data_IF_221539393020
#
_entry.id   IF_221539393020
#
_cell.length_a   1.000
_cell.length_b   1.000
_cell.length_c   1.000
_cell.angle_alpha   90.00
_cell.angle_beta   90.00
_cell.angle_gamma   90.00
#
_symmetry.space_group_name_H-M   'P 1'
#
loop_
_entity.id
_entity.type
_entity.pdbx_description
1 polymer ?
#
# COMPACT_ATOMS: atom_id res chain seq x y z
N UNK A 1 67.28 9.53 4.86
CA UNK A 1 66.03 8.42 4.19
C UNK A 1 65.30 8.63 4.34
N UNK A 2 64.43 9.33 3.37
CA UNK A 2 62.76 9.37 3.06
C UNK A 2 62.06 8.07 3.21
N UNK A 3 61.09 7.66 4.02
CA UNK A 3 59.96 6.59 3.71
C UNK A 3 58.57 7.07 3.60
N UNK A 4 58.13 7.30 2.25
CA UNK A 4 56.69 7.76 1.96
C UNK A 4 55.89 6.45 2.22
N UNK A 5 54.74 6.15 2.06
CA UNK A 5 53.38 5.41 1.56
C UNK A 5 52.95 4.44 2.86
N UNK A 6 51.82 4.49 3.25
CA UNK A 6 50.56 4.30 2.52
C UNK A 6 49.22 4.89 3.05
N UNK A 7 48.49 5.84 2.47
CA UNK A 7 47.26 6.24 2.60
C UNK A 7 46.21 5.06 1.86
N UNK A 8 45.78 4.36 2.84
CA UNK A 8 44.51 3.90 2.10
C UNK A 8 43.17 3.76 2.95
N UNK A 9 42.12 4.00 1.35
CA UNK A 9 41.07 4.53 2.46
C UNK A 9 39.71 3.52 2.76
N UNK A 10 39.41 3.39 4.42
CA UNK A 10 38.48 2.75 4.69
C UNK A 10 36.96 2.86 3.78
N UNK A 11 36.72 2.02 3.24
CA UNK A 11 36.13 1.63 2.24
C UNK A 11 34.50 1.50 3.35
N UNK A 12 34.03 2.59 3.26
CA UNK A 12 32.69 3.07 4.15
C UNK A 12 31.78 2.40 3.75
N UNK A 13 31.47 0.87 3.64
CA UNK A 13 30.40 0.11 3.51
C UNK A 13 29.15 0.88 4.43
N UNK A 14 28.22 1.90 3.97
CA UNK A 14 27.15 2.08 3.97
C UNK A 14 26.23 0.80 4.57
N UNK A 15 26.31 0.39 5.75
CA UNK A 15 25.48 -0.68 6.27
C UNK A 15 23.95 -0.01 5.65
N UNK A 16 23.37 -0.41 4.75
CA UNK A 16 22.09 -0.78 4.14
C UNK A 16 21.26 -0.72 5.70
N UNK A 17 21.24 0.26 6.09
CA UNK A 17 19.76 -0.37 7.69
C UNK A 17 18.88 -0.98 6.69
N UNK A 18 18.91 -2.30 7.33
CA UNK A 18 18.01 -3.65 7.07
C UNK A 18 16.44 -2.89 7.39
N UNK A 19 15.49 -2.57 6.41
CA UNK A 19 14.37 -1.71 7.05
C UNK A 19 14.02 -2.38 8.24
N UNK A 20 13.49 -2.23 9.48
CA UNK A 20 12.38 -2.56 10.29
C UNK A 20 11.06 -3.87 9.71
N UNK A 21 10.29 -3.32 8.88
CA UNK A 21 9.42 -4.27 7.64
C UNK A 21 10.11 -4.84 7.27
N UNK A 22 11.16 -5.33 6.46
CA UNK A 22 12.16 -5.90 5.90
C UNK A 22 12.91 -6.77 7.15
N UNK A 23 12.72 -6.42 8.05
CA UNK A 23 13.34 -7.86 9.33
C UNK A 23 12.15 -8.27 9.60
N UNK A 24 10.55 -7.80 9.36
CA UNK A 24 9.52 -7.63 10.08
C UNK A 24 8.76 -9.14 9.09
N UNK A 25 9.05 -8.70 7.40
CA UNK A 25 8.91 -9.90 6.61
C UNK A 25 9.40 -11.09 6.39
N UNK A 26 11.17 -11.09 6.62
CA UNK A 26 11.80 -11.64 6.59
C UNK A 26 11.54 -12.93 8.39
N UNK A 27 11.73 -12.20 9.06
CA UNK A 27 11.39 -13.21 10.51
C UNK A 27 9.88 -13.74 10.88
N UNK A 28 9.01 -13.32 9.59
CA UNK A 28 7.73 -14.11 9.19
C UNK A 28 7.51 -14.56 8.09
N UNK A 29 8.34 -14.48 6.94
CA UNK A 29 8.27 -15.57 6.10
C UNK A 29 8.09 -16.82 5.62
N UNK A 30 8.65 -17.39 6.71
CA UNK A 30 9.01 -18.99 6.77
C UNK A 30 7.52 -19.39 7.17
N UNK A 31 6.61 -18.60 8.30
CA UNK A 31 5.23 -18.72 8.20
C UNK A 31 4.59 -19.08 7.26
N UNK A 32 4.68 -18.19 6.30
CA UNK A 32 3.58 -17.74 5.02
C UNK A 32 4.20 -18.81 4.48
N UNK A 33 5.37 -19.20 3.90
CA UNK A 33 5.74 -20.26 3.28
C UNK A 33 5.06 -21.47 4.03
N UNK A 34 4.77 -21.73 4.98
CA UNK A 34 4.20 -23.02 5.42
C UNK A 34 2.95 -22.73 5.20
N UNK A 35 2.29 -21.95 5.18
CA UNK A 35 1.13 -21.37 4.84
C UNK A 35 0.02 -22.19 3.92
N UNK A 36 1.35 -21.54 2.77
CA UNK A 36 1.38 -22.28 1.14
C UNK A 36 1.08 -23.51 0.67
N UNK A 37 1.25 -24.60 1.46
CA UNK A 37 1.43 -25.85 1.55
C UNK A 37 0.23 -26.93 1.51
N UNK A 38 -1.15 -26.18 2.31
CA UNK A 38 -2.42 -26.87 3.06
C UNK A 38 -3.46 -26.51 1.85
N UNK A 39 -3.56 -26.80 0.36
CA UNK A 39 -5.07 -26.54 -0.52
C UNK A 39 -5.25 -27.54 0.02
N UNK A 40 -6.13 -27.53 0.64
CA UNK A 40 -7.76 -27.96 0.79
C UNK A 40 -8.42 -26.95 -0.02
N UNK A 41 -8.68 -27.45 -1.13
CA UNK A 41 -10.05 -26.89 -1.69
C UNK A 41 -11.20 -26.99 -1.45
N UNK A 42 -11.23 -26.24 -0.58
CA UNK A 42 -12.92 -25.65 0.19
C UNK A 42 -13.11 -24.69 -0.65
N UNK A 43 -14.06 -25.12 -2.02
CA UNK A 43 -14.44 -24.03 -3.12
C UNK A 43 -15.86 -23.60 -2.19
N UNK A 44 -15.41 -22.14 -1.33
CA UNK A 44 -16.73 -21.92 -1.06
C UNK A 44 -17.32 -21.13 -2.21
N UNK A 45 -18.37 -20.59 -2.55
CA UNK A 45 -18.97 -20.20 -3.84
C UNK A 45 -18.82 -18.46 -3.88
N UNK A 46 -18.50 -17.75 -2.91
CA UNK A 46 -18.75 -16.81 -2.33
C UNK A 46 -17.19 -16.31 -2.37
N UNK A 47 -16.30 -16.64 -2.91
CA UNK A 47 -14.52 -16.01 -2.10
C UNK A 47 -14.63 -15.43 -3.34
N UNK A 48 -14.72 -14.28 -3.46
CA UNK A 48 -14.21 -13.78 -4.55
C UNK A 48 -12.42 -13.62 -4.42
N UNK A 49 -12.19 -13.80 -5.90
CA UNK A 49 -10.42 -14.16 -6.04
C UNK A 49 -9.72 -12.48 -6.12
N UNK A 50 -9.00 -12.80 -5.32
CA UNK A 50 -7.74 -10.57 -5.53
C UNK A 50 -7.95 -10.56 -6.75
N UNK A 51 -8.13 -11.46 -8.32
CA UNK A 51 -8.16 -10.95 -9.32
C UNK A 51 -9.44 -10.39 -9.51
N UNK A 52 -10.75 -10.74 -8.97
CA UNK A 52 -11.93 -10.30 -9.25
C UNK A 52 -12.13 -9.24 -8.23
N UNK A 53 -11.31 -9.12 -7.35
CA UNK A 53 -11.66 -7.53 -6.91
C UNK A 53 -11.25 -6.77 -6.92
N UNK A 54 -9.78 -6.93 -7.13
CA UNK A 54 -8.93 -5.57 -8.07
C UNK A 54 -9.96 -5.33 -9.29
N UNK A 55 -10.39 -6.20 -10.04
CA UNK A 55 -11.23 -5.60 -11.21
C UNK A 55 -12.56 -4.83 -11.12
N UNK A 56 -13.28 -5.68 -9.54
CA UNK A 56 -14.58 -4.91 -9.75
C UNK A 56 -14.41 -3.75 -8.54
N UNK A 57 -12.99 -3.49 -8.17
CA UNK A 57 -12.56 -2.56 -7.80
C UNK A 57 -12.31 -0.71 -8.89
N UNK A 58 -11.78 -1.66 -10.10
CA UNK A 58 -11.54 -0.57 -11.17
C UNK A 58 -12.66 -0.14 -11.72
N UNK A 59 -13.64 -1.42 -11.92
CA UNK A 59 -14.87 -1.11 -12.15
C UNK A 59 -15.95 0.30 -12.09
N UNK A 60 -15.70 0.39 -10.86
CA UNK A 60 -16.30 1.56 -9.87
C UNK A 60 -15.64 3.10 -9.95
N UNK A 61 -14.40 2.85 -11.13
CA UNK A 61 -14.44 4.17 -11.43
C UNK A 61 -14.31 4.37 -13.04
N UNK A 62 -15.19 4.94 -13.43
CA UNK A 62 -15.83 5.42 -14.47
C UNK A 62 -14.97 6.68 -15.59
N UNK A 63 -14.25 7.13 -15.13
CA UNK A 63 -13.32 8.08 -16.08
C UNK A 63 -11.81 7.43 -16.02
N UNK A 64 -10.98 7.55 -17.73
CA UNK A 64 -9.49 7.73 -17.16
C UNK A 64 -8.76 8.04 -16.27
N UNK A 65 -9.33 9.17 -15.77
CA UNK A 65 -8.82 10.15 -14.89
C UNK A 65 -8.89 10.03 -13.69
N UNK A 66 -10.10 9.23 -13.18
CA UNK A 66 -10.42 8.64 -12.45
C UNK A 66 -9.07 7.43 -11.88
N UNK A 67 -8.97 6.83 -12.72
CA UNK A 67 -8.20 5.33 -12.82
C UNK A 67 -6.90 6.09 -12.85
N UNK A 68 -6.39 7.49 -13.29
CA UNK A 68 -4.78 7.50 -13.47
C UNK A 68 -5.20 8.03 -11.81
N UNK A 69 -5.80 8.72 -10.95
CA UNK A 69 -5.77 8.94 -9.52
C UNK A 69 -5.43 8.00 -8.44
N UNK A 70 -6.87 7.31 -8.84
CA UNK A 70 -6.24 5.77 -8.54
C UNK A 70 -4.97 5.26 -8.60
N UNK A 71 -4.71 4.98 -9.55
CA UNK A 71 -3.15 4.31 -9.89
C UNK A 71 -1.99 4.97 -9.31
N UNK A 72 -2.23 6.45 -8.85
CA UNK A 72 -1.05 7.23 -8.42
C UNK A 72 -1.09 7.03 -6.80
N UNK A 73 -1.99 7.14 -6.32
CA UNK A 73 -2.75 6.54 -4.54
C UNK A 73 -1.68 5.18 -4.47
N UNK A 74 -2.03 3.98 -5.34
CA UNK A 74 -1.83 2.69 -5.36
C UNK A 74 -0.32 2.99 -5.45
N UNK A 75 0.01 3.25 -6.38
CA UNK A 75 1.56 3.16 -6.79
C UNK A 75 2.88 4.15 -5.92
N UNK A 76 1.93 4.73 -4.92
CA UNK A 76 3.04 5.76 -4.21
C UNK A 76 4.02 4.93 -3.28
N UNK A 77 5.02 5.29 -3.04
CA UNK A 77 6.41 4.66 -3.21
C UNK A 77 7.40 5.13 -1.95
N UNK A 78 6.64 6.81 -1.29
CA UNK A 78 7.01 7.67 -0.98
C UNK A 78 8.04 8.34 -1.59
N UNK A 79 8.93 9.33 -0.86
CA UNK A 79 9.80 10.56 -1.53
C UNK A 79 10.77 9.95 -2.98
N UNK A 80 11.23 8.85 -1.74
CA UNK A 80 12.45 8.13 -3.01
C UNK A 80 12.30 7.15 -3.66
N UNK A 81 10.98 7.08 -3.88
CA UNK A 81 10.45 5.27 -4.97
C UNK A 81 11.12 4.15 -4.39
N UNK A 82 11.68 4.19 -3.05
CA UNK A 82 12.35 3.12 -2.67
C UNK A 82 11.50 1.60 -1.35
N UNK A 83 10.51 2.40 -1.42
CA UNK A 83 9.94 1.75 -0.30
C UNK A 83 8.69 0.39 -0.88
N UNK A 84 8.15 -0.19 -0.06
CA UNK A 84 6.36 -0.81 -0.72
C UNK A 84 5.61 0.44 -0.84
N UNK A 85 4.68 -0.09 -2.36
CA UNK A 85 3.43 0.94 -2.53
C UNK A 85 2.51 1.07 -1.10
N UNK A 86 1.74 2.17 -1.22
CA UNK A 86 0.98 2.59 -0.63
C UNK A 86 -0.63 1.58 -0.48
N UNK A 87 -0.89 0.81 -1.78
CA UNK A 87 -1.90 -0.25 -1.38
C UNK A 87 -1.20 -0.90 -0.37
N UNK A 88 -0.36 -2.18 -1.26
CA UNK A 88 0.30 -3.27 -0.66
C UNK A 88 0.75 -2.93 0.90
N UNK A 89 0.75 -1.83 1.58
CA UNK A 89 1.28 -1.61 2.64
C UNK A 89 -0.20 -1.13 3.17
N UNK A 90 -1.23 -0.52 2.69
CA UNK A 90 -2.66 -0.83 3.39
C UNK A 90 -2.93 -2.23 3.44
N UNK A 91 -3.00 -3.07 2.52
CA UNK A 91 -3.47 -4.35 2.72
C UNK A 91 -2.97 -5.19 3.60
N UNK A 92 -1.18 -4.89 3.59
CA UNK A 92 -0.42 -5.87 4.87
C UNK A 92 -0.93 -5.40 6.37
N UNK A 93 -1.45 -3.95 6.35
CA UNK A 93 -2.31 -3.24 7.61
C UNK A 93 -2.92 -3.85 8.26
N UNK A 94 -3.92 -4.15 7.35
CA UNK A 94 -5.16 -4.60 7.42
C UNK A 94 -5.17 -6.37 7.63
N UNK A 95 -4.40 -7.13 6.43
CA UNK A 95 -4.02 -8.73 7.14
C UNK A 95 -3.26 -8.66 8.21
N UNK A 96 -2.74 -7.56 9.22
CA UNK A 96 -1.80 -7.96 10.12
C UNK A 96 -2.86 -7.69 11.68
N UNK A 97 -4.28 -7.03 11.51
CA UNK A 97 -4.96 -6.50 12.41
C UNK A 97 -6.08 -8.10 12.32
N UNK A 98 -5.92 -8.45 11.59
CA UNK A 98 -7.03 -10.18 11.43
C UNK A 98 -6.19 -11.41 11.11
N UNK A 99 -4.56 -11.93 11.95
CA UNK A 99 -3.78 -12.50 11.72
C UNK A 99 -4.18 -13.84 11.71
N UNK A 100 -5.91 -14.50 12.16
CA UNK A 100 -5.98 -15.73 12.23
C UNK A 100 -7.24 -16.09 10.99
N UNK A 101 -7.50 -15.18 10.06
CA UNK A 101 -8.65 -15.11 8.83
C UNK A 101 -8.49 -14.41 7.95
N UNK A 102 -9.14 -14.88 6.90
CA UNK A 102 -8.52 -14.11 5.65
C UNK A 102 -9.55 -13.85 5.56
N UNK A 103 -9.49 -11.94 5.62
CA UNK A 103 -10.68 -10.82 6.20
C UNK A 103 -10.81 -10.25 4.31
N UNK A 104 -10.17 -9.77 3.69
CA UNK A 104 -9.98 -9.36 2.91
C UNK A 104 -11.02 -10.43 2.04
N UNK A 105 -11.13 -11.76 1.58
CA UNK A 105 -11.93 -12.56 1.24
C UNK A 105 -13.02 -12.81 1.82
N UNK A 106 -13.54 -12.70 3.02
CA UNK A 106 -14.59 -12.65 4.03
C UNK A 106 -15.51 -12.14 3.56
N UNK A 107 -17.05 -12.69 3.45
CA UNK A 107 -17.83 -12.35 2.69
C UNK A 107 -19.14 -11.18 3.23
N UNK A 108 -18.43 -11.09 4.49
CA UNK A 108 -19.25 -9.46 5.16
C UNK A 108 -17.90 -8.67 5.23
N UNK A 109 -16.50 -8.72 4.27
CA UNK A 109 -16.12 -7.50 3.81
C UNK A 109 -16.52 -6.81 2.69
N UNK A 110 -16.63 -5.62 2.63
CA UNK A 110 -16.96 -4.69 1.64
C UNK A 110 -15.33 -3.61 1.34
N UNK A 111 -15.06 -3.75 0.36
CA UNK A 111 -13.74 -2.82 -0.28
C UNK A 111 -14.40 -1.59 -1.41
N UNK A 112 -14.18 -0.45 -1.17
CA UNK A 112 -15.08 0.50 -2.15
C UNK A 112 -13.77 1.38 -2.51
N UNK A 113 -13.65 1.42 -3.92
CA UNK A 113 -12.96 2.74 -4.41
C UNK A 113 -13.37 3.36 -5.01
N UNK A 114 -13.43 5.16 -4.52
CA UNK A 114 -13.97 6.32 -5.45
C UNK A 114 -12.85 7.02 -5.46
N UNK A 115 -13.29 7.47 -7.27
CA UNK A 115 -12.28 9.17 -7.39
C UNK A 115 -13.39 9.81 -8.03
N UNK A 116 -13.33 11.51 -6.79
CA UNK A 116 -14.13 12.48 -7.25
C UNK A 116 -13.33 13.78 -7.81
N UNK A 117 -13.93 14.41 -8.84
CA UNK A 117 -13.22 15.34 -9.01
C UNK A 117 -13.66 16.46 -8.51
N UNK A 118 -12.34 17.50 -8.16
CA UNK A 118 -12.43 18.67 -7.03
C UNK A 118 -11.75 19.72 -8.07
N UNK A 119 -12.30 19.82 -9.19
CA UNK A 119 -12.00 20.72 -10.06
C UNK A 119 -12.51 21.94 -9.58
N UNK A 120 -13.92 22.16 -9.53
CA UNK A 120 -14.37 23.15 -9.05
C UNK A 120 -14.24 23.69 -7.42
N UNK A 121 -13.84 22.87 -6.90
CA UNK A 121 -13.73 23.55 -5.08
C UNK A 121 -12.04 23.69 -4.97
N UNK A 122 -11.12 22.94 -5.87
CA UNK A 122 -9.64 22.99 -5.33
C UNK A 122 -8.98 23.46 -6.77
N UNK A 123 -8.99 22.95 -7.48
CA UNK A 123 -8.53 23.12 -8.88
C UNK A 123 -8.23 21.96 -9.74
N UNK A 124 -8.05 22.55 -10.70
CA UNK A 124 -8.03 21.48 -12.19
C UNK A 124 -6.87 20.60 -12.17
N UNK A 125 -7.30 18.97 -12.21
CA UNK A 125 -6.61 17.85 -12.23
C UNK A 125 -6.10 17.41 -10.55
N UNK A 126 -7.77 18.05 -10.17
CA UNK A 126 -7.23 17.12 -8.54
C UNK A 126 -8.90 16.52 -8.47
N UNK A 127 -8.27 15.18 -7.82
CA UNK A 127 -9.26 14.49 -7.37
C UNK A 127 -9.24 13.68 -5.84
N UNK A 128 -10.50 13.51 -5.44
CA UNK A 128 -10.42 13.34 -4.08
C UNK A 128 -10.74 11.80 -4.96
N UNK A 129 -9.37 11.15 -4.03
CA UNK A 129 -9.50 9.59 -3.68
C UNK A 129 -10.31 8.77 -2.42
N UNK A 130 -10.91 8.39 -2.24
CA UNK A 130 -11.53 7.43 -1.09
C UNK A 130 -11.20 5.91 -1.25
N UNK A 131 -10.33 5.10 -0.43
CA UNK A 131 -10.54 3.58 -0.26
C UNK A 131 -11.06 3.46 1.06
N UNK A 132 -11.90 2.39 0.92
CA UNK A 132 -13.08 2.14 2.05
C UNK A 132 -12.42 0.87 1.96
N UNK A 133 -12.79 0.02 3.29
CA UNK A 133 -12.58 -1.04 4.21
C UNK A 133 -13.74 -1.54 5.30
N UNK A 134 -14.41 -1.99 4.87
CA UNK A 134 -15.39 -1.93 5.67
C UNK A 134 -16.04 -4.07 6.37
N UNK A 135 -15.77 -4.19 7.72
CA UNK A 135 -16.18 -5.62 7.69
C UNK A 135 -17.13 -6.01 8.65
N UNK A 136 -17.46 -6.85 9.57
CA UNK A 136 -18.34 -6.96 10.54
C UNK A 136 -18.01 -6.58 11.74
N UNK A 137 -16.84 -6.50 11.75
CA UNK A 137 -16.22 -5.41 13.56
C UNK A 137 -15.36 -4.39 13.28
N UNK A 138 -15.32 -3.77 12.22
CA UNK A 138 -14.63 -2.69 11.83
C UNK A 138 -14.90 -1.97 10.52
N UNK A 139 -14.30 -0.65 10.53
CA UNK A 139 -14.69 0.63 9.00
C UNK A 139 -13.46 1.35 9.29
N UNK A 140 -12.90 1.36 7.72
CA UNK A 140 -12.01 2.14 7.96
C UNK A 140 -11.85 3.06 6.93
N UNK A 141 -11.96 4.17 6.31
CA UNK A 141 -11.96 5.02 5.36
C UNK A 141 -10.24 5.65 5.08
N UNK A 142 -9.82 5.68 4.03
CA UNK A 142 -8.68 6.09 3.37
C UNK A 142 -8.83 7.48 2.32
N UNK A 143 -9.02 8.56 2.91
CA UNK A 143 -9.05 9.60 1.96
C UNK A 143 -7.48 10.47 1.57
N UNK A 144 -7.51 10.50 0.36
CA UNK A 144 -6.35 11.29 -0.62
C UNK A 144 -6.89 12.16 -1.27
N UNK A 145 -6.08 13.59 -1.50
CA UNK A 145 -6.31 14.62 -2.55
C UNK A 145 -4.81 14.09 -3.36
N UNK A 146 -5.65 14.04 -4.73
CA UNK A 146 -4.76 14.09 -5.60
C UNK A 146 -4.25 14.37 -6.85
N UNK A 147 -3.05 15.30 -7.18
CA UNK A 147 -3.04 15.57 -8.24
C UNK A 147 -2.34 15.01 -9.42
N UNK A 148 -3.55 14.89 -10.74
CA UNK A 148 -2.83 14.03 -11.55
C UNK A 148 -1.94 14.20 -12.44
N UNK A 149 -1.95 15.53 -12.57
CA UNK A 149 -0.97 16.12 -13.25
C UNK A 149 1.00 16.13 -12.57
N UNK A 150 0.93 16.09 -11.75
CA UNK A 150 1.96 16.29 -10.60
C UNK A 150 2.39 14.85 -9.96
N UNK A 151 1.55 13.67 -9.98
CA UNK A 151 1.60 12.87 -9.34
C UNK A 151 1.47 13.20 -7.95
N UNK A 152 1.45 14.34 -6.97
CA UNK A 152 1.08 14.25 -5.55
C UNK A 152 0.42 14.18 -4.85
N UNK A 153 0.33 13.41 -4.35
CA UNK A 153 -0.75 12.88 -3.22
C UNK A 153 -0.69 13.87 -1.90
N UNK A 154 -2.37 14.05 -1.24
CA UNK A 154 -1.73 14.38 -0.01
C UNK A 154 -2.80 13.83 1.22
N UNK A 155 -2.67 13.33 2.35
CA UNK A 155 -3.91 12.86 2.76
C UNK A 155 -4.63 13.57 3.69
N UNK A 156 -6.06 13.26 3.43
CA UNK A 156 -6.81 14.02 4.24
C UNK A 156 -7.63 13.93 5.61
N UNK A 157 -7.42 12.30 5.88
CA UNK A 157 -7.90 11.74 6.75
C UNK A 157 -7.00 11.36 7.47
N UNK A 158 -6.94 10.90 8.91
CA UNK A 158 -5.94 10.50 9.52
C UNK A 158 -5.61 8.64 9.27
N UNK A 159 -6.64 8.56 8.96
CA UNK A 159 -6.51 6.88 8.36
C UNK A 159 -5.14 6.64 6.93
N UNK A 160 -5.64 7.85 6.20
CA UNK A 160 -4.70 7.92 5.32
C UNK A 160 -3.46 8.23 5.64
N UNK A 161 -3.12 9.47 6.78
CA UNK A 161 -1.94 10.01 6.89
C UNK A 161 -1.11 9.29 8.05
N UNK A 162 -2.20 8.42 8.44
CA UNK A 162 -1.11 6.84 9.11
C UNK A 162 -0.42 6.21 7.86
N UNK A 163 -0.96 5.73 7.00
CA UNK A 163 -0.17 4.72 5.80
C UNK A 163 0.77 5.44 5.08
N UNK A 164 0.50 6.54 4.48
CA UNK A 164 1.57 7.75 4.10
C UNK A 164 2.68 7.95 4.80
N UNK A 165 2.60 7.87 5.67
CA UNK A 165 4.05 8.23 7.06
C UNK A 165 4.26 6.91 7.30
N UNK A 166 3.91 5.56 6.95
CA UNK A 166 4.34 4.18 6.92
C UNK A 166 5.36 4.10 5.47
N UNK A 167 4.75 5.06 4.37
CA UNK A 167 6.09 4.74 3.35
C UNK A 167 6.77 5.58 3.06
N UNK A 168 6.39 6.91 3.82
CA UNK A 168 7.72 7.85 3.42
C UNK A 168 8.76 7.80 4.69
N UNK A 169 8.39 7.21 6.12
CA UNK A 169 9.31 7.05 6.85
C UNK A 169 9.74 5.91 7.94
N UNK A 170 8.95 4.73 7.26
CA UNK A 170 9.26 3.54 7.50
C UNK A 170 9.90 2.33 6.34
N UNK A 171 10.77 2.94 6.05
CA UNK A 171 12.08 2.33 5.11
C UNK A 171 12.06 1.07 5.43
#
# INVERSE_FOLDING_TARGET
MVKERKNEPEDGKKQEKESDLKKFLKKRSFIYLMCAVAFVVIVVPDMIAPSDLEKSLVENLETDEQNIAWNIVKSYQGPDNSGYNLYDTIILQIENAYPNENILGHRDTIIEISALNMEEKVGNGIYQVNFSFETYDDNRDYVWQVNIQTNEIFPINDGAKKMTNIVEFYD
#
